data_IF_620685584166
#
_entry.id   IF_620685584166
#
_cell.length_a   1.000
_cell.length_b   1.000
_cell.length_c   1.000
_cell.angle_alpha   90.00
_cell.angle_beta   90.00
_cell.angle_gamma   90.00
#
_symmetry.space_group_name_H-M   'P 1'
#
loop_
_entity.id
_entity.type
_entity.pdbx_description
1 polymer ?
#
# COMPACT_ATOMS: atom_id res chain seq x y z
N UNK A 1 50.11 -32.36 -38.64
CA UNK A 1 50.09 -32.20 -37.24
C UNK A 1 49.44 -30.90 -36.48
N UNK A 2 48.25 -30.75 -37.34
CA UNK A 2 46.94 -29.15 -37.01
C UNK A 2 45.59 -30.02 -36.69
N UNK A 3 45.35 -31.24 -36.68
CA UNK A 3 44.49 -32.30 -35.93
C UNK A 3 44.34 -32.25 -34.82
N UNK A 4 45.38 -32.54 -33.99
CA UNK A 4 45.32 -32.97 -32.65
C UNK A 4 45.20 -31.41 -32.09
N UNK A 5 45.56 -30.62 -32.53
CA UNK A 5 45.25 -29.28 -31.60
C UNK A 5 43.37 -28.74 -31.73
N UNK A 6 42.59 -29.45 -32.70
CA UNK A 6 41.59 -29.53 -32.67
C UNK A 6 40.64 -29.73 -31.85
N UNK A 7 40.96 -30.90 -31.38
CA UNK A 7 40.94 -32.15 -30.77
C UNK A 7 40.58 -31.49 -29.04
N UNK A 8 41.89 -30.78 -28.43
CA UNK A 8 41.72 -30.28 -27.16
C UNK A 8 41.18 -28.67 -27.14
N UNK A 9 40.35 -28.42 -28.20
CA UNK A 9 39.58 -27.04 -28.06
C UNK A 9 38.13 -28.01 -27.98
N UNK A 10 37.70 -29.15 -28.29
CA UNK A 10 36.08 -29.44 -28.15
C UNK A 10 36.32 -30.47 -26.56
N UNK A 11 37.24 -30.48 -25.89
CA UNK A 11 37.51 -30.94 -24.44
C UNK A 11 36.94 -30.00 -23.15
N UNK A 12 37.50 -28.83 -24.01
CA UNK A 12 37.10 -27.74 -23.03
C UNK A 12 35.86 -26.74 -22.96
N UNK A 13 34.92 -27.60 -24.00
CA UNK A 13 33.33 -27.03 -24.14
C UNK A 13 32.47 -28.05 -23.51
N UNK A 14 32.79 -29.48 -22.94
CA UNK A 14 32.53 -30.47 -21.93
C UNK A 14 32.38 -29.90 -20.49
N UNK A 15 33.44 -29.12 -20.31
CA UNK A 15 33.48 -28.92 -18.63
C UNK A 15 32.08 -27.58 -18.50
N UNK A 16 30.99 -27.89 -18.78
CA UNK A 16 29.89 -27.59 -17.93
C UNK A 16 29.55 -27.36 -16.59
N UNK A 17 29.49 -26.15 -16.54
CA UNK A 17 29.30 -26.00 -14.48
C UNK A 17 28.88 -27.43 -14.21
N UNK A 18 29.47 -27.90 -12.92
CA UNK A 18 28.21 -29.20 -12.48
C UNK A 18 27.18 -28.43 -11.66
N UNK A 19 26.29 -28.21 -12.53
CA UNK A 19 24.86 -27.66 -12.16
C UNK A 19 24.01 -28.72 -12.10
N UNK A 20 24.21 -29.74 -12.05
CA UNK A 20 23.45 -31.16 -12.19
C UNK A 20 23.06 -31.44 -10.75
N UNK A 21 23.75 -30.57 -10.12
CA UNK A 21 23.21 -30.61 -8.09
C UNK A 21 21.87 -29.72 -7.91
N UNK A 22 21.09 -30.27 -8.65
CA UNK A 22 20.03 -29.52 -7.99
C UNK A 22 19.81 -31.01 -7.18
N UNK A 23 20.25 -31.19 -6.30
CA UNK A 23 19.88 -32.04 -5.29
C UNK A 23 18.96 -31.10 -4.27
N UNK A 24 17.78 -32.44 -3.33
CA UNK A 24 16.81 -31.78 -2.78
C UNK A 24 17.27 -32.14 -1.55
N UNK A 25 18.30 -30.68 -1.49
CA UNK A 25 18.71 -30.89 -0.17
C UNK A 25 18.15 -29.00 0.51
N UNK A 26 17.76 -29.42 1.55
CA UNK A 26 17.11 -28.28 2.40
C UNK A 26 17.51 -27.24 2.02
N UNK A 27 17.21 -26.14 1.48
CA UNK A 27 17.66 -24.70 1.23
C UNK A 27 18.48 -24.13 2.39
N UNK A 28 19.80 -23.99 2.32
CA UNK A 28 20.51 -23.45 3.07
C UNK A 28 20.66 -22.05 3.09
N UNK A 29 20.97 -21.59 4.64
CA UNK A 29 21.17 -20.35 5.42
C UNK A 29 21.76 -19.68 4.20
N UNK A 30 22.87 -19.74 3.85
CA UNK A 30 23.33 -19.29 2.54
C UNK A 30 22.95 -18.78 0.95
N UNK A 31 22.00 -19.82 0.42
CA UNK A 31 20.65 -19.86 -0.14
C UNK A 31 19.92 -19.21 0.05
N UNK A 32 19.19 -18.83 1.22
CA UNK A 32 18.16 -17.85 1.56
C UNK A 32 19.01 -16.25 1.75
N UNK A 33 19.84 -16.25 1.99
CA UNK A 33 21.02 -14.69 2.17
C UNK A 33 20.97 -14.47 0.74
N UNK A 34 21.32 -15.33 -0.42
CA UNK A 34 21.24 -14.94 -1.60
C UNK A 34 20.15 -14.78 -2.49
N UNK A 35 19.26 -15.22 -2.06
CA UNK A 35 17.80 -15.29 -2.80
C UNK A 35 17.53 -13.94 -1.92
N UNK A 36 17.54 -13.81 -0.99
CA UNK A 36 17.27 -12.30 -0.18
C UNK A 36 17.97 -11.21 -0.74
N UNK A 37 19.11 -11.18 -0.88
CA UNK A 37 19.90 -10.13 -1.29
C UNK A 37 19.61 -9.75 -3.25
N UNK A 38 18.98 -11.15 -3.98
CA UNK A 38 18.83 -10.93 -5.47
C UNK A 38 17.21 -10.17 -5.45
N UNK A 39 16.41 -10.84 -4.50
CA UNK A 39 15.04 -10.42 -3.82
C UNK A 39 15.01 -8.29 -3.90
N UNK A 40 15.91 -8.47 -2.78
CA UNK A 40 16.05 -6.93 -2.69
C UNK A 40 16.72 -5.75 -3.95
N UNK A 41 17.56 -6.78 -4.64
CA UNK A 41 18.39 -5.54 -5.93
C UNK A 41 16.83 -5.99 -7.32
N UNK A 42 16.07 -6.57 -7.09
CA UNK A 42 15.09 -6.48 -8.27
C UNK A 42 13.81 -5.51 -7.43
N UNK A 43 13.26 -5.89 -6.02
CA UNK A 43 12.22 -4.70 -5.35
C UNK A 43 12.61 -2.95 -5.70
N UNK A 44 14.33 -3.29 -5.94
CA UNK A 44 14.62 -1.71 -5.96
C UNK A 44 14.70 -1.60 -7.43
N UNK A 45 14.94 -2.21 -8.59
CA UNK A 45 14.96 -1.72 -9.64
C UNK A 45 13.54 -1.73 -9.93
N UNK A 46 12.58 -2.17 -9.24
CA UNK A 46 11.26 -1.72 -10.05
C UNK A 46 10.63 -1.01 -9.14
N UNK A 47 10.97 -0.03 -7.58
CA UNK A 47 11.12 0.95 -7.10
C UNK A 47 11.36 2.00 -7.94
N UNK A 48 12.39 1.78 -8.47
CA UNK A 48 13.04 2.83 -9.30
C UNK A 48 12.43 3.02 -10.96
N UNK A 49 11.82 2.35 -11.02
CA UNK A 49 11.09 2.34 -11.98
C UNK A 49 9.49 3.05 -12.38
N UNK A 50 9.21 2.35 -10.70
CA UNK A 50 7.78 2.92 -9.90
C UNK A 50 8.13 4.17 -9.51
N UNK A 51 9.01 5.00 -9.53
CA UNK A 51 9.25 6.49 -8.86
C UNK A 51 8.75 7.35 -9.43
N UNK A 52 8.56 7.81 -10.63
CA UNK A 52 7.38 8.71 -11.34
C UNK A 52 6.63 8.74 -11.27
N UNK A 53 5.80 7.24 -11.05
CA UNK A 53 4.60 6.95 -10.44
C UNK A 53 4.16 7.16 -8.37
N UNK A 54 4.98 7.38 -8.53
CA UNK A 54 5.18 7.50 -6.80
C UNK A 54 4.88 9.34 -6.53
N UNK A 55 6.21 9.61 -7.38
CA UNK A 55 5.90 11.09 -7.31
C UNK A 55 4.43 12.03 -7.98
N UNK A 56 3.88 11.40 -8.67
CA UNK A 56 2.50 11.13 -9.10
C UNK A 56 1.05 11.17 -7.87
N UNK A 57 1.77 10.55 -7.23
CA UNK A 57 0.94 9.81 -6.09
C UNK A 57 0.91 10.83 -4.85
N UNK A 58 2.70 11.35 -4.81
CA UNK A 58 2.52 11.71 -3.17
C UNK A 58 2.29 13.19 -3.97
N UNK A 59 2.10 13.72 -5.23
CA UNK A 59 1.65 14.96 -5.71
C UNK A 59 -0.06 15.12 -5.83
N UNK A 60 -0.41 13.78 -5.53
CA UNK A 60 -2.25 13.68 -5.74
C UNK A 60 -2.66 13.81 -4.18
N UNK A 61 -1.79 12.94 -3.29
CA UNK A 61 -1.90 13.33 -1.86
C UNK A 61 -1.75 14.36 -1.15
N UNK A 62 -0.71 15.06 -1.82
CA UNK A 62 -0.46 16.73 -1.25
C UNK A 62 -1.94 17.76 -1.37
N UNK A 63 -2.00 17.52 -3.18
CA UNK A 63 -3.40 18.52 -3.13
C UNK A 63 -4.56 17.62 -3.00
N UNK A 64 -4.80 16.21 -2.37
CA UNK A 64 -6.23 15.68 -1.46
C UNK A 64 -5.57 15.58 0.02
N UNK A 65 -5.15 16.77 0.68
CA UNK A 65 -4.51 16.76 1.89
C UNK A 65 -5.36 17.61 2.34
N UNK A 66 -5.21 18.82 2.48
CA UNK A 66 -6.10 19.55 2.64
C UNK A 66 -7.91 19.38 2.17
N UNK A 67 -8.01 19.14 1.51
CA UNK A 67 -9.52 17.96 1.18
C UNK A 67 -9.54 17.11 2.30
N UNK A 68 -9.04 16.05 2.62
CA UNK A 68 -9.18 14.99 3.05
C UNK A 68 -8.75 15.45 4.86
N UNK A 69 -8.52 16.72 5.14
CA UNK A 69 -8.25 17.12 6.42
C UNK A 69 -9.98 17.93 6.61
N UNK A 70 -10.31 18.33 5.57
CA UNK A 70 -11.98 19.37 5.65
C UNK A 70 -12.51 17.96 5.91
N UNK A 71 -12.68 17.20 5.28
CA UNK A 71 -13.38 15.79 5.38
C UNK A 71 -13.26 15.02 6.87
N UNK A 72 -12.20 15.49 7.39
CA UNK A 72 -12.41 14.77 8.86
C UNK A 72 -12.95 15.75 9.33
N UNK A 73 -12.66 16.76 9.92
CA UNK A 73 -13.46 17.85 10.53
C UNK A 73 -14.96 17.97 9.86
N UNK A 74 -15.65 17.50 9.01
CA UNK A 74 -17.29 17.33 8.51
C UNK A 74 -17.17 15.95 9.26
N UNK A 75 -16.59 14.96 9.19
CA UNK A 75 -16.51 13.66 10.10
C UNK A 75 -16.75 13.86 11.75
N UNK A 76 -16.06 14.73 11.78
CA UNK A 76 -15.95 14.79 13.71
C UNK A 76 -17.30 15.13 13.96
N UNK A 77 -18.28 15.91 12.97
CA UNK A 77 -19.65 16.29 13.60
C UNK A 77 -20.52 15.26 13.14
N UNK A 78 -20.62 14.64 12.12
CA UNK A 78 -21.65 13.37 12.32
C UNK A 78 -21.02 12.63 14.01
N UNK A 79 -20.51 12.60 14.44
CA UNK A 79 -19.64 11.72 15.79
C UNK A 79 -21.03 12.21 16.74
N UNK A 80 -21.47 13.21 16.63
CA UNK A 80 -22.34 13.99 18.00
C UNK A 80 -23.86 13.28 17.56
N UNK A 81 -24.21 12.73 15.83
CA UNK A 81 -25.44 12.14 15.80
C UNK A 81 -25.69 10.48 15.30
N UNK A 82 -27.02 10.23 15.47
CA UNK A 82 -26.94 8.44 15.70
C UNK A 82 -27.28 8.66 13.69
N UNK A 83 -27.35 7.37 13.27
CA UNK A 83 -27.39 6.67 11.82
C UNK A 83 -28.88 7.46 11.73
N UNK A 84 -28.95 7.46 10.26
CA UNK A 84 -30.02 7.76 9.44
C UNK A 84 -30.93 7.26 9.99
N UNK A 85 -32.80 7.69 9.75
CA UNK A 85 -33.77 7.14 9.87
C UNK A 85 -34.73 7.71 8.43
N UNK A 86 -34.76 6.88 7.91
CA UNK A 86 -35.93 7.11 6.40
C UNK A 86 -37.44 6.69 6.98
N UNK A 87 -38.41 7.97 6.99
CA UNK A 87 -39.67 8.01 7.22
C UNK A 87 -40.34 7.23 6.12
N UNK A 88 -41.82 7.57 6.25
CA UNK A 88 -42.50 6.80 5.29
C UNK A 88 -42.93 7.72 4.29
N UNK A 89 -43.06 9.18 4.19
CA UNK A 89 -43.00 10.02 3.62
C UNK A 89 -41.28 10.32 2.57
N UNK A 90 -40.41 9.73 3.20
CA UNK A 90 -39.04 9.50 2.20
C UNK A 90 -38.74 10.72 2.72
N UNK A 91 -38.52 11.51 3.92
CA UNK A 91 -37.41 12.00 4.53
C UNK A 91 -36.99 11.68 5.22
N UNK A 92 -35.63 12.02 5.67
CA UNK A 92 -34.77 11.38 6.18
C UNK A 92 -34.03 12.23 7.96
N UNK A 93 -34.17 11.44 8.54
CA UNK A 93 -33.66 12.35 10.21
C UNK A 93 -32.63 11.64 10.71
N UNK A 94 -32.11 12.88 11.67
CA UNK A 94 -30.87 12.30 11.82
C UNK A 94 -30.64 12.62 13.15
N UNK A 95 -30.86 12.14 14.59
CA UNK A 95 -31.07 12.59 15.81
C UNK A 95 -29.97 12.78 16.36
N UNK A 96 -29.47 13.25 17.41
CA UNK A 96 -28.41 13.60 18.24
C UNK A 96 -28.01 13.07 19.16
N UNK A 97 -26.79 11.83 19.52
CA UNK A 97 -26.72 11.23 20.56
C UNK A 97 -26.38 12.09 22.07
N UNK A 98 -26.20 13.56 22.22
CA UNK A 98 -25.99 14.31 23.10
C UNK A 98 -27.19 15.16 22.92
N UNK A 99 -27.82 15.94 24.29
CA UNK A 99 -28.79 16.81 23.62
C UNK A 99 -28.06 17.69 23.75
N UNK A 100 -28.85 19.06 23.38
CA UNK A 100 -27.94 20.72 23.12
C UNK A 100 -28.52 21.05 25.03
N UNK A 101 -28.05 21.63 25.51
CA UNK A 101 -28.41 22.21 26.69
C UNK A 101 -29.23 23.48 26.66
N UNK A 102 -30.49 23.81 27.07
CA UNK A 102 -31.77 24.67 26.54
C UNK A 102 -30.88 25.63 27.27
N UNK A 103 -30.39 27.25 26.70
CA UNK A 103 -30.63 28.02 27.76
C UNK A 103 -32.00 28.38 27.94
N UNK A 104 -32.40 27.77 28.92
CA UNK A 104 -33.90 28.23 29.38
C UNK A 104 -33.31 29.66 30.45
N UNK A 105 -33.63 30.82 29.69
CA UNK A 105 -34.25 31.93 30.04
C UNK A 105 -35.16 32.62 29.48
N UNK A 106 -36.26 32.47 30.08
CA UNK A 106 -38.04 32.64 29.69
C UNK A 106 -37.67 34.05 29.67
N UNK A 107 -37.62 35.04 28.40
CA UNK A 107 -37.54 35.96 28.30
C UNK A 107 -39.00 36.74 28.97
N UNK A 108 -39.03 37.12 29.70
CA UNK A 108 -40.37 37.77 30.38
C UNK A 108 -40.94 38.49 28.94
N UNK A 109 -41.77 38.18 28.58
CA UNK A 109 -42.30 38.92 26.77
C UNK A 109 -43.34 39.81 28.31
N UNK A 110 -43.34 40.83 28.85
CA UNK A 110 -44.83 41.86 29.04
C UNK A 110 -44.96 42.00 28.46
N UNK A 111 -46.70 41.69 28.18
CA UNK A 111 -47.62 42.52 27.32
C UNK A 111 -48.26 43.22 28.10
#
# INVERSE_FOLDING_TARGET
>A
MKQIATLGLIAALATAPLATLAEDQPPTEEGFSLMGEGAQLLLRGLLEEMSPALEDLEGLAENMGPAMEELRGMIGDFSAYELPEVLPNGDIIIRRKTPLEDPLEPGETEL
#
